data_IF_056796529377
#
_entry.id   IF_056796529377
#
_cell.length_a   1.000
_cell.length_b   1.000
_cell.length_c   1.000
_cell.angle_alpha   90.00
_cell.angle_beta   90.00
_cell.angle_gamma   90.00
#
_symmetry.space_group_name_H-M   'P 1'
#
loop_
_entity.id
_entity.type
_entity.pdbx_description
1 polymer ?
#
# COMPACT_ATOMS: atom_id res chain seq x y z
N UNK A 1 -20.38 7.34 -0.61
CA UNK A 1 -19.60 5.77 -0.96
C UNK A 1 -17.93 5.87 -0.29
N UNK A 2 -17.13 5.55 0.09
CA UNK A 2 -15.62 6.05 0.22
C UNK A 2 -15.14 5.26 -1.23
N UNK A 3 -14.37 5.41 -1.66
CA UNK A 3 -13.30 4.89 -2.56
C UNK A 3 -11.81 4.52 -1.72
N UNK A 4 -11.11 3.43 -2.21
CA UNK A 4 -9.94 2.73 -1.35
C UNK A 4 -8.50 3.67 -2.61
N UNK A 5 -8.26 3.94 -1.55
CA UNK A 5 -6.68 4.46 -2.33
C UNK A 5 -5.70 3.10 -2.12
N UNK A 6 -5.19 2.56 -3.63
CA UNK A 6 -4.41 1.53 -4.00
C UNK A 6 -3.14 1.86 -4.29
N UNK A 7 -2.07 1.80 -3.58
CA UNK A 7 -1.03 1.19 -3.75
C UNK A 7 -0.40 0.03 -4.58
N UNK A 8 0.09 0.43 -5.71
CA UNK A 8 0.57 -0.75 -6.33
C UNK A 8 1.75 -0.84 -7.32
N UNK A 9 2.65 -1.80 -8.18
CA UNK A 9 3.11 -1.53 -9.11
C UNK A 9 3.00 -0.52 -10.39
N UNK A 10 3.52 0.37 -10.38
CA UNK A 10 3.63 1.05 -11.58
C UNK A 10 3.58 0.66 -13.28
N UNK A 11 4.35 -0.40 -13.59
CA UNK A 11 5.24 -0.90 -14.71
C UNK A 11 4.08 -1.48 -15.64
N UNK A 12 2.70 -2.00 -15.38
CA UNK A 12 1.85 -2.64 -15.90
C UNK A 12 0.85 -2.09 -16.33
N UNK A 13 0.48 -1.78 -17.78
CA UNK A 13 -0.64 -1.43 -18.60
C UNK A 13 -1.84 -1.72 -17.19
N UNK A 14 -3.00 -1.14 -17.14
CA UNK A 14 -4.47 -1.19 -16.65
C UNK A 14 -4.15 -0.81 -15.02
N UNK A 15 -3.10 -0.44 -14.46
CA UNK A 15 -2.97 -0.61 -12.87
C UNK A 15 -3.66 0.85 -12.44
N UNK A 16 -4.13 0.72 -11.63
CA UNK A 16 -4.76 2.06 -10.87
C UNK A 16 -4.13 2.78 -10.81
N UNK A 17 -3.76 4.39 -10.81
CA UNK A 17 -3.02 5.05 -10.70
C UNK A 17 -3.08 5.28 -9.36
N UNK A 18 -2.26 6.20 -8.36
CA UNK A 18 -2.05 6.18 -6.91
C UNK A 18 -3.11 7.80 -7.10
N UNK A 19 -4.06 7.39 -5.88
CA UNK A 19 -4.49 8.66 -5.80
C UNK A 19 -4.59 8.76 -4.48
N UNK A 20 -4.31 10.44 -4.00
CA UNK A 20 -4.86 11.15 -2.86
C UNK A 20 -6.10 11.62 -2.35
N UNK A 21 -7.22 11.67 -3.24
CA UNK A 21 -8.48 11.62 -3.20
C UNK A 21 -9.17 11.20 -1.24
N UNK A 22 -9.51 12.01 -0.93
CA UNK A 22 -10.41 11.76 0.14
C UNK A 22 -12.14 12.05 -0.18
N UNK A 23 -12.57 10.58 -1.24
CA UNK A 23 -13.90 10.49 -1.95
C UNK A 23 -14.83 10.30 -0.58
N UNK A 24 -14.89 10.35 0.85
CA UNK A 24 -15.67 10.40 1.79
C UNK A 24 -15.36 11.21 2.85
N UNK A 25 -15.51 11.98 3.62
CA UNK A 25 -14.94 12.99 4.82
C UNK A 25 -14.91 12.32 6.32
N UNK A 26 -15.68 10.85 6.08
CA UNK A 26 -15.95 10.25 7.29
C UNK A 26 -15.38 8.61 7.43
N UNK A 27 -14.89 8.46 6.10
CA UNK A 27 -13.75 7.46 5.73
C UNK A 27 -12.26 7.63 5.05
N UNK A 28 -11.62 7.26 5.34
CA UNK A 28 -10.39 7.39 3.93
C UNK A 28 -9.32 5.91 4.84
N UNK A 29 -9.35 5.00 3.50
CA UNK A 29 -9.13 4.11 2.95
C UNK A 29 -7.75 3.87 2.52
N UNK A 30 -6.59 3.32 2.50
CA UNK A 30 -5.40 2.79 1.84
C UNK A 30 -5.07 2.03 1.95
N UNK A 31 -5.18 0.51 0.76
CA UNK A 31 -4.65 -0.56 0.64
C UNK A 31 -2.95 -0.56 0.19
N UNK A 32 -1.94 -1.23 0.37
CA UNK A 32 -0.57 -1.14 0.07
C UNK A 32 -0.47 -2.94 -0.63
N UNK A 33 -0.49 -2.69 -2.00
CA UNK A 33 -0.13 -4.15 -2.59
C UNK A 33 1.36 -4.40 -2.36
N UNK A 34 1.97 -3.78 -2.67
CA UNK A 34 3.73 -3.89 -3.28
C UNK A 34 3.75 -2.86 -4.38
N UNK A 35 5.10 -2.65 -4.48
CA UNK A 35 5.47 -2.08 -5.83
C UNK A 35 6.70 -3.19 -6.90
N UNK A 36 6.39 -4.38 -7.01
CA UNK A 36 7.14 -5.27 -7.34
C UNK A 36 7.22 -4.95 -9.36
N UNK A 37 8.25 -5.61 -9.77
CA UNK A 37 8.41 -4.98 -10.86
C UNK A 37 7.72 -6.22 -11.85
N UNK A 38 7.64 -7.64 -10.94
CA UNK A 38 6.84 -8.61 -11.46
C UNK A 38 5.40 -8.69 -11.76
N UNK A 39 4.82 -6.75 -11.00
CA UNK A 39 3.26 -7.28 -11.63
C UNK A 39 2.77 -7.12 -12.59
N UNK A 40 1.66 -7.99 -12.77
CA UNK A 40 1.38 -8.38 -14.50
C UNK A 40 2.04 -9.78 -14.73
N UNK A 41 3.35 -10.16 -14.23
CA UNK A 41 4.07 -11.36 -14.54
C UNK A 41 3.87 -12.04 -13.05
N UNK A 42 5.09 -13.45 -13.31
CA UNK A 42 5.08 -13.90 -11.85
C UNK A 42 4.54 -14.65 -10.80
N UNK A 43 5.23 -15.07 -9.99
CA UNK A 43 3.80 -15.59 -8.77
C UNK A 43 3.31 -14.67 -7.97
N UNK A 44 2.56 -15.61 -7.28
CA UNK A 44 1.82 -14.40 -6.07
C UNK A 44 2.68 -13.62 -5.46
N UNK A 45 4.29 -14.32 -4.67
CA UNK A 45 5.28 -14.22 -4.35
C UNK A 45 5.70 -13.24 -4.76
N UNK A 46 6.30 -13.60 -6.17
CA UNK A 46 7.24 -12.31 -6.71
C UNK A 46 6.54 -10.94 -6.63
N UNK A 47 4.94 -11.01 -7.06
CA UNK A 47 4.35 -9.80 -7.04
C UNK A 47 3.81 -8.79 -5.10
N UNK A 48 3.99 -9.48 -4.66
CA UNK A 48 3.42 -9.12 -2.74
C UNK A 48 4.75 -9.35 -2.34
N UNK A 49 5.68 -10.07 -2.33
CA UNK A 49 6.51 -9.71 -1.45
C UNK A 49 7.79 -8.43 -1.59
N UNK A 50 6.91 -7.25 -1.38
CA UNK A 50 7.68 -6.18 -1.62
C UNK A 50 7.60 -5.28 -0.01
N UNK A 51 8.68 -4.98 0.45
CA UNK A 51 8.87 -4.39 2.00
C UNK A 51 9.08 -2.81 1.20
N UNK A 52 8.04 -2.20 2.64
CA UNK A 52 8.17 -0.89 2.12
C UNK A 52 9.22 -0.06 3.27
N UNK A 53 9.55 0.98 2.79
CA UNK A 53 10.28 2.30 3.47
C UNK A 53 9.24 3.62 3.42
N UNK A 54 8.47 3.38 3.14
CA UNK A 54 7.40 4.53 2.36
C UNK A 54 7.47 5.65 3.74
N UNK A 55 7.14 6.89 3.54
CA UNK A 55 6.22 8.01 4.40
C UNK A 55 5.32 7.92 4.74
N UNK A 56 3.92 8.18 6.31
CA UNK A 56 3.11 7.60 6.53
C UNK A 56 1.86 8.64 5.41
N UNK A 57 0.74 8.05 5.37
CA UNK A 57 -0.11 8.81 4.72
C UNK A 57 -0.36 10.34 5.98
N UNK A 58 -0.77 11.24 5.23
CA UNK A 58 -0.83 12.22 6.11
C UNK A 58 -2.61 12.53 6.58
N UNK A 59 -2.58 12.70 7.59
CA UNK A 59 -4.35 12.68 8.19
C UNK A 59 -4.95 11.18 8.76
N UNK A 60 -5.75 10.89 9.10
CA UNK A 60 -6.75 9.92 9.82
C UNK A 60 -7.09 8.70 8.46
N UNK A 61 -6.36 7.85 8.49
CA UNK A 61 -6.69 6.93 7.39
C UNK A 61 -7.17 5.48 7.87
N UNK A 62 -7.59 4.42 7.72
CA UNK A 62 -7.38 2.93 7.86
C UNK A 62 -6.51 2.72 7.04
N UNK A 63 -5.40 1.95 7.02
CA UNK A 63 -4.08 2.06 6.64
C UNK A 63 -4.23 0.06 5.88
N UNK A 64 -3.86 -1.04 5.26
CA UNK A 64 -4.34 -2.12 5.08
C UNK A 64 -2.26 -2.21 3.94
N UNK A 65 -2.14 -2.97 4.69
CA UNK A 65 -0.67 -4.23 4.05
C UNK A 65 -1.01 -5.27 3.60
N UNK A 66 -1.53 -5.11 2.06
CA UNK A 66 -2.15 -6.44 1.36
C UNK A 66 -0.18 -7.20 0.85
N UNK A 67 0.51 -6.64 0.93
CA UNK A 67 2.17 -7.16 0.47
C UNK A 67 2.30 -8.35 1.42
N UNK A 68 1.20 -9.58 1.47
CA UNK A 68 1.53 -10.25 2.39
C UNK A 68 2.60 -11.19 2.47
N UNK A 69 2.90 -11.56 1.19
CA UNK A 69 4.47 -12.82 1.45
C UNK A 69 5.43 -12.66 1.86
N UNK A 70 5.87 -13.75 2.53
CA UNK A 70 7.37 -13.85 3.36
C UNK A 70 7.33 -12.45 4.50
N UNK A 71 6.74 -12.37 5.23
CA UNK A 71 6.66 -11.33 6.39
C UNK A 71 5.85 -10.10 5.69
N UNK A 72 6.22 -9.60 4.59
CA UNK A 72 6.56 -8.43 4.02
C UNK A 72 5.56 -7.49 4.78
N UNK A 73 3.94 -7.42 4.74
CA UNK A 73 3.21 -7.18 5.13
C UNK A 73 3.15 -6.27 6.56
N UNK A 74 3.42 -7.34 7.51
CA UNK A 74 3.89 -6.98 8.97
C UNK A 74 4.75 -6.22 9.39
N UNK A 75 6.10 -6.58 8.62
CA UNK A 75 6.91 -5.32 8.68
C UNK A 75 7.17 -4.40 8.41
N UNK A 76 5.95 -4.23 7.11
CA UNK A 76 5.74 -2.72 6.43
C UNK A 76 4.86 -1.82 7.71
N UNK A 77 3.67 -2.64 8.17
CA UNK A 77 2.90 -1.71 9.01
C UNK A 77 4.05 -1.06 10.30
N UNK A 78 5.21 -2.24 10.59
CA UNK A 78 5.55 -2.32 12.03
C UNK A 78 6.44 -0.78 11.92
N UNK A 79 7.38 -0.87 10.54
CA UNK A 79 7.89 0.50 9.92
C UNK A 79 7.06 1.85 9.66
N UNK A 80 5.79 1.46 9.19
CA UNK A 80 4.81 2.48 9.28
C UNK A 80 4.47 3.00 10.45
N UNK A 81 4.38 1.96 11.54
CA UNK A 81 4.21 2.65 13.19
C UNK A 81 4.95 3.48 13.67
N UNK A 82 6.46 2.92 13.49
CA UNK A 82 7.83 3.90 13.42
C UNK A 82 7.71 4.64 12.95
N UNK A 83 7.66 4.85 11.40
CA UNK A 83 7.53 6.67 10.91
C UNK A 83 6.28 7.92 11.53
N UNK A 84 5.26 7.07 11.68
CA UNK A 84 4.22 7.77 12.67
C UNK A 84 4.56 8.01 13.84
N UNK A 85 5.82 7.93 14.65
CA UNK A 85 6.07 8.07 16.04
C UNK A 85 6.80 8.84 16.19
N UNK A 86 8.21 9.18 15.72
CA UNK A 86 8.83 9.89 15.06
C UNK A 86 9.03 11.04 14.75
N UNK A 87 7.48 11.96 14.56
CA UNK A 87 7.44 13.12 14.16
C UNK A 87 6.69 14.08 15.16
#
# INVERSE_FOLDING_TARGET
>A
MALVAVDTGRSVPGVMPPTDVVAHPGLAVVRFHGRSAAWGTGSKEDRFRHRYTASPPRGTAHVLFNNCCAGAAVDSAATMRQLLTEV
#
